data_IF_965526826141
#
_entry.id   IF_965526826141
#
_cell.length_a   1.000
_cell.length_b   1.000
_cell.length_c   1.000
_cell.angle_alpha   90.00
_cell.angle_beta   90.00
_cell.angle_gamma   90.00
#
_symmetry.space_group_name_H-M   'P 1'
#
loop_
_entity.id
_entity.type
_entity.pdbx_description
1 polymer ?
#
# COMPACT_ATOMS: atom_id res chain seq x y z
N UNK A 1 -0.25 -19.38 2.16
CA UNK A 1 0.31 -19.90 0.72
C UNK A 1 1.90 -19.04 0.93
N UNK A 2 2.97 -19.95 1.12
CA UNK A 2 3.80 -19.19 0.97
C UNK A 2 4.55 -19.17 -0.32
N UNK A 3 4.05 -19.58 -1.56
CA UNK A 3 4.16 -19.26 -2.81
C UNK A 3 3.47 -17.74 -2.96
N UNK A 4 2.97 -17.27 -2.43
CA UNK A 4 1.97 -15.76 -2.75
C UNK A 4 3.23 -14.82 -2.29
N UNK A 5 2.83 -13.68 -3.20
CA UNK A 5 3.70 -12.32 -2.54
C UNK A 5 3.06 -12.02 -1.50
N UNK A 6 3.66 -11.62 -0.70
CA UNK A 6 3.81 -11.18 0.78
C UNK A 6 3.33 -9.55 0.45
N UNK A 7 2.36 -9.02 0.40
CA UNK A 7 1.66 -7.31 -0.04
C UNK A 7 1.86 -6.67 1.70
N UNK A 8 2.56 -5.97 2.24
CA UNK A 8 3.05 -5.77 3.69
C UNK A 8 2.50 -4.52 3.84
N UNK A 9 1.32 -4.10 4.32
CA UNK A 9 1.16 -2.48 4.68
C UNK A 9 0.73 -2.25 6.49
N UNK A 10 1.89 -2.15 6.89
CA UNK A 10 1.78 -2.80 8.22
C UNK A 10 2.08 -1.07 9.16
N UNK A 11 1.30 -0.36 9.57
CA UNK A 11 1.59 0.73 10.08
C UNK A 11 0.32 1.76 10.78
N UNK A 12 0.26 2.51 11.12
CA UNK A 12 -0.91 3.16 11.99
C UNK A 12 -2.11 3.39 10.73
N UNK A 13 -2.95 3.26 11.16
CA UNK A 13 -4.03 3.66 10.43
C UNK A 13 -4.71 5.26 10.21
N UNK A 14 -4.64 5.61 9.17
CA UNK A 14 -4.59 7.23 9.07
C UNK A 14 -4.94 7.34 7.45
N UNK A 15 -5.99 7.91 6.86
CA UNK A 15 -6.53 8.10 5.68
C UNK A 15 -5.64 8.43 4.82
N UNK A 16 -4.60 9.53 4.79
CA UNK A 16 -3.77 9.94 4.19
C UNK A 16 -2.71 8.68 3.87
N UNK A 17 -2.84 7.29 4.08
CA UNK A 17 -1.79 6.49 4.19
C UNK A 17 -2.47 5.88 2.98
N UNK A 18 -3.63 5.90 3.00
CA UNK A 18 -4.82 5.42 1.99
C UNK A 18 -4.49 3.52 2.16
N UNK A 19 -4.71 3.42 3.29
CA UNK A 19 -5.00 1.99 3.68
C UNK A 19 -6.45 1.26 2.64
N UNK A 20 -7.25 2.91 2.90
CA UNK A 20 -8.01 2.43 1.92
C UNK A 20 -8.30 2.13 0.32
N UNK A 21 -7.61 2.64 -0.08
CA UNK A 21 -6.95 2.87 -1.91
C UNK A 21 -6.44 1.19 -2.34
N UNK A 22 -5.64 0.54 -1.55
CA UNK A 22 -5.07 -1.03 -0.70
C UNK A 22 -6.40 -1.87 -0.49
N UNK A 23 -7.30 -1.84 -0.03
CA UNK A 23 -8.57 -2.36 0.28
C UNK A 23 -9.64 -2.24 -0.94
N UNK A 24 -9.74 -1.02 -1.28
CA UNK A 24 -10.44 -0.79 -2.73
C UNK A 24 -9.71 -1.69 -4.31
N UNK A 25 -8.75 -1.78 -4.26
CA UNK A 25 -7.63 -2.79 -5.49
C UNK A 25 -8.24 -4.09 -5.36
N UNK A 26 -7.91 -4.32 -3.81
CA UNK A 26 -8.24 -6.39 -3.04
C UNK A 26 -9.80 -5.98 -3.46
N UNK A 27 -10.75 -5.57 -3.14
CA UNK A 27 -12.08 -5.73 -3.67
C UNK A 27 -12.25 -5.89 -5.47
N UNK A 28 -11.43 -4.89 -5.70
CA UNK A 28 -11.79 -5.10 -7.43
C UNK A 28 -11.25 -6.28 -8.09
N UNK A 29 -9.41 -6.60 -7.43
CA UNK A 29 -8.93 -8.30 -7.40
C UNK A 29 -10.20 -9.20 -7.07
N UNK A 30 -10.81 -9.19 -6.24
CA UNK A 30 -11.82 -10.07 -5.52
C UNK A 30 -13.25 -10.39 -6.42
N UNK A 31 -13.63 -9.14 -7.35
CA UNK A 31 -14.54 -9.17 -8.45
C UNK A 31 -14.40 -9.43 -9.38
N UNK A 32 -13.23 -9.45 -9.84
CA UNK A 32 -12.40 -9.94 -10.92
C UNK A 32 -12.53 -11.20 -10.65
N UNK A 33 -11.46 -11.94 -9.93
CA UNK A 33 -11.62 -13.29 -9.71
C UNK A 33 -12.54 -14.51 -9.59
N UNK A 34 -13.82 -13.11 -8.73
CA UNK A 34 -15.39 -13.85 -9.08
C UNK A 34 -15.46 -14.46 -10.14
N UNK A 35 -15.30 -12.90 -11.04
CA UNK A 35 -16.54 -13.45 -12.67
C UNK A 35 -14.99 -13.98 -13.53
N UNK A 36 -13.67 -14.48 -13.35
CA UNK A 36 -12.81 -15.07 -13.81
C UNK A 36 -12.48 -16.50 -13.09
N UNK A 37 -13.07 -17.48 -12.70
CA UNK A 37 -12.23 -18.34 -11.56
C UNK A 37 -11.08 -18.62 -11.83
N UNK A 38 -10.86 -18.88 -13.26
CA UNK A 38 -9.68 -20.18 -14.52
C UNK A 38 -8.65 -18.44 -14.34
N UNK A 39 -8.75 -17.54 -14.00
CA UNK A 39 -7.70 -16.45 -14.66
C UNK A 39 -6.21 -17.11 -14.20
N UNK A 40 -4.81 -16.68 -14.84
CA UNK A 40 -3.87 -16.24 -14.15
C UNK A 40 -3.80 -15.15 -13.44
N UNK A 41 -3.76 -15.63 -12.20
CA UNK A 41 -3.42 -14.95 -11.26
C UNK A 41 -1.88 -15.31 -10.47
N UNK A 42 -0.84 -13.94 -10.22
CA UNK A 42 -0.28 -14.68 -9.38
C UNK A 42 -0.81 -13.92 -7.82
N UNK A 43 -0.60 -15.09 -6.81
CA UNK A 43 -1.17 -15.47 -6.02
C UNK A 43 -0.69 -14.43 -5.02
N UNK A 44 -1.64 -13.73 -4.48
CA UNK A 44 -1.20 -12.65 -2.95
C UNK A 44 -1.50 -12.72 -1.91
N UNK A 45 -1.06 -12.72 -0.69
CA UNK A 45 -1.67 -12.69 0.70
C UNK A 45 -1.11 -10.82 1.20
N UNK A 46 -2.35 -10.29 1.46
CA UNK A 46 -1.71 -9.17 1.52
C UNK A 46 -2.28 -8.98 3.13
N UNK A 47 -1.27 -8.49 4.03
CA UNK A 47 -0.86 -8.22 5.46
C UNK A 47 -1.00 -6.94 5.63
N UNK A 48 -1.78 -7.06 6.68
CA UNK A 48 -1.87 -5.37 6.95
C UNK A 48 -2.31 -5.54 8.85
N UNK A 49 -1.43 -4.52 9.55
CA UNK A 49 -1.55 -4.16 10.57
C UNK A 49 -1.57 -2.79 10.90
N UNK A 50 -2.41 -2.47 11.70
CA UNK A 50 -2.60 -0.93 11.86
C UNK A 50 -3.31 -0.98 13.45
N UNK A 51 -2.96 0.47 13.79
CA UNK A 51 -3.36 0.83 15.28
C UNK A 51 -4.43 2.50 15.11
N UNK A 52 -5.84 2.55 15.48
CA UNK A 52 -6.21 4.20 15.08
C UNK A 52 -6.26 4.48 16.64
N UNK A 53 -6.28 5.35 16.39
CA UNK A 53 -6.69 6.50 17.54
C UNK A 53 -8.88 6.42 18.13
N UNK A 54 -8.52 6.24 19.19
CA UNK A 54 -9.98 5.71 20.04
C UNK A 54 -11.25 6.75 18.90
N UNK A 55 -10.93 7.98 18.90
CA UNK A 55 -11.71 8.89 18.50
C UNK A 55 -11.89 9.04 16.86
N UNK A 56 -11.03 8.54 16.35
CA UNK A 56 -10.97 8.47 14.75
C UNK A 56 -11.86 7.91 14.03
N UNK A 57 -13.32 7.86 13.66
CA UNK A 57 -14.36 7.16 13.19
C UNK A 57 -13.90 6.34 12.40
N UNK A 58 -13.77 6.89 10.96
CA UNK A 58 -13.32 6.78 9.70
C UNK A 58 -11.68 5.96 9.60
N UNK A 59 -10.93 5.72 9.97
CA UNK A 59 -9.82 5.18 11.03
C UNK A 59 -10.24 3.40 11.26
N UNK A 60 -11.17 3.63 12.07
CA UNK A 60 -12.09 2.19 12.78
C UNK A 60 -12.78 1.56 11.51
N UNK A 61 -13.28 1.97 10.98
CA UNK A 61 -14.32 2.06 9.98
C UNK A 61 -13.29 1.15 8.47
N UNK A 62 -12.68 1.59 8.28
CA UNK A 62 -11.43 0.90 7.40
C UNK A 62 -10.48 -0.19 7.86
N UNK A 63 -10.56 -0.34 9.28
CA UNK A 63 -9.80 -1.53 9.64
C UNK A 63 -11.09 -2.84 9.70
N UNK A 64 -12.20 -2.08 9.93
CA UNK A 64 -13.25 -2.84 10.26
C UNK A 64 -13.60 -3.54 8.94
N UNK A 65 -13.69 -2.64 8.05
CA UNK A 65 -13.70 -3.23 6.01
C UNK A 65 -12.55 -3.87 5.80
N UNK A 66 -11.29 -3.90 6.25
CA UNK A 66 -9.84 -5.00 5.42
C UNK A 66 -10.12 -6.05 6.74
N UNK A 67 -11.03 -6.36 8.03
CA UNK A 67 -11.09 -7.28 8.77
C UNK A 67 -12.45 -7.98 7.65
N UNK A 68 -13.41 -7.64 7.42
CA UNK A 68 -14.50 -8.18 6.83
C UNK A 68 -13.92 -8.41 5.11
N UNK A 69 -13.23 -8.03 4.89
CA UNK A 69 -12.73 -8.28 3.41
C UNK A 69 -12.24 -9.97 3.38
N UNK A 70 -11.36 -9.98 4.11
CA UNK A 70 -10.21 -11.23 4.99
C UNK A 70 -11.79 -12.33 5.23
N UNK A 71 -12.24 -12.31 5.99
CA UNK A 71 -13.44 -13.44 6.32
C UNK A 71 -14.77 -13.40 5.11
N UNK A 72 -14.62 -12.60 3.85
CA UNK A 72 -15.46 -12.73 3.13
C UNK A 72 -14.80 -13.95 2.12
N UNK A 73 -13.34 -13.80 1.80
CA UNK A 73 -12.30 -14.00 1.03
C UNK A 73 -12.05 -15.73 1.63
N UNK A 74 -12.16 -15.66 2.80
CA UNK A 74 -12.04 -17.13 3.73
C UNK A 74 -13.77 -18.10 2.73
N UNK A 75 -14.58 -17.67 2.98
CA UNK A 75 -16.28 -18.41 2.56
C UNK A 75 -15.19 -19.27 0.95
N UNK A 76 -14.64 -18.61 0.08
CA UNK A 76 -13.60 -19.57 -0.97
C UNK A 76 -12.48 -19.68 -1.19
N UNK A 77 -12.83 -21.35 -0.34
CA UNK A 77 -11.51 -21.56 -0.32
C UNK A 77 -10.33 -21.47 -1.67
N UNK A 78 -10.96 -21.69 -3.03
CA UNK A 78 -10.53 -21.52 -4.10
C UNK A 78 -9.61 -20.12 -3.99
N UNK A 79 -10.86 -19.24 -3.74
CA UNK A 79 -10.52 -17.76 -4.28
C UNK A 79 -9.18 -17.35 -3.25
N UNK A 80 -9.67 -17.87 -2.00
CA UNK A 80 -8.76 -17.50 -0.90
C UNK A 80 -7.08 -18.18 -0.98
N UNK A 81 -6.91 -19.18 -1.80
CA UNK A 81 -5.93 -19.73 -1.99
C UNK A 81 -4.95 -18.72 -3.57
N UNK A 82 -5.78 -17.86 -4.09
CA UNK A 82 -4.91 -16.49 -4.72
C UNK A 82 -4.95 -15.88 -4.45
N UNK A 83 -5.87 -15.27 -3.43
CA UNK A 83 -6.12 -13.64 -2.74
C UNK A 83 -6.65 -14.32 -1.89
N UNK A 84 -5.50 -13.97 -0.69
CA UNK A 84 -5.69 -13.69 0.92
C UNK A 84 -5.56 -12.30 1.24
N UNK A 85 -6.12 -12.12 2.55
CA UNK A 85 -5.61 -11.01 2.99
C UNK A 85 -6.10 -11.47 4.75
N UNK A 86 -4.75 -11.12 5.54
CA UNK A 86 -4.51 -11.39 6.86
C UNK A 86 -4.41 -9.85 7.06
N UNK A 87 -5.89 -9.89 8.56
CA UNK A 87 -5.33 -8.84 9.58
C UNK A 87 -4.50 -8.83 10.72
N UNK A 88 -3.53 -8.46 11.19
CA UNK A 88 -2.70 -8.57 12.49
C UNK A 88 -3.19 -7.82 13.57
N UNK A 89 -3.94 -8.26 14.38
CA UNK A 89 -4.30 -7.79 15.69
C UNK A 89 -2.93 -7.42 16.56
N UNK A 90 -2.73 -6.18 17.45
CA UNK A 90 -1.86 -5.83 18.32
C UNK A 90 -0.23 -5.69 17.81
N UNK A 91 -0.62 -4.88 16.70
CA UNK A 91 1.44 -4.99 16.19
C UNK A 91 2.01 -3.90 16.82
N UNK A 92 2.73 -4.31 17.13
CA UNK A 92 3.98 -3.83 17.95
C UNK A 92 5.59 -4.39 17.52
N UNK A 93 6.81 -3.60 18.46
CA UNK A 93 7.82 -4.16 18.08
C UNK A 93 8.31 -5.24 17.29
N UNK A 94 7.61 -6.48 18.67
CA UNK A 94 8.33 -7.74 18.23
C UNK A 94 7.22 -8.54 17.02
N UNK A 95 6.28 -8.34 16.82
CA UNK A 95 5.76 -8.51 15.58
C UNK A 95 6.39 -7.71 14.25
N UNK A 96 6.56 -6.37 14.47
CA UNK A 96 7.60 -6.16 13.24
C UNK A 96 8.81 -6.70 13.13
N UNK A 97 9.49 -7.06 13.93
CA UNK A 97 10.85 -7.85 13.79
C UNK A 97 10.68 -9.46 13.26
N UNK A 98 9.37 -9.64 13.11
CA UNK A 98 9.19 -11.06 11.91
C UNK A 98 8.78 -10.89 10.94
N UNK A 99 7.78 -9.63 10.92
CA UNK A 99 7.08 -9.06 9.35
C UNK A 99 8.01 -8.62 8.27
N UNK A 100 8.65 -7.88 8.80
CA UNK A 100 9.60 -7.04 7.67
C UNK A 100 10.90 -7.76 7.21
N UNK A 101 11.22 -8.62 7.67
CA UNK A 101 12.02 -9.73 6.71
C UNK A 101 11.12 -10.60 5.88
N UNK A 102 9.63 -10.94 6.39
CA UNK A 102 9.04 -11.89 5.93
C UNK A 102 8.04 -10.78 4.31
N UNK A 103 8.48 -9.79 4.39
CA UNK A 103 7.82 -8.63 3.52
C UNK A 103 8.40 -9.14 2.07
N UNK A 104 8.06 -8.86 0.71
CA UNK A 104 7.86 -8.92 -0.68
C UNK A 104 7.91 -7.61 -1.08
N UNK A 105 6.54 -7.50 -0.63
CA UNK A 105 6.15 -5.86 -1.17
C UNK A 105 5.81 -5.03 0.34
N UNK A 106 6.51 -3.73 0.13
CA UNK A 106 6.64 -2.46 1.42
C UNK A 106 5.68 -1.65 0.41
N UNK A 107 4.03 -1.95 1.60
CA UNK A 107 3.42 -0.30 0.74
C UNK A 107 3.65 0.74 1.45
N UNK A 108 3.84 1.77 0.03
CA UNK A 108 4.38 3.08 0.57
C UNK A 108 3.15 3.97 -0.39
N UNK A 109 1.73 3.81 0.39
CA UNK A 109 1.19 4.79 -0.42
C UNK A 109 0.36 5.96 -0.45
N UNK A 110 1.15 6.57 0.65
CA UNK A 110 0.63 7.64 0.80
C UNK A 110 0.24 8.69 -0.35
N UNK A 111 -0.72 10.06 0.04
CA UNK A 111 -0.78 11.27 -1.08
C UNK A 111 0.54 11.48 -0.97
N UNK A 112 1.00 12.04 -2.42
CA UNK A 112 2.06 12.68 -2.26
C UNK A 112 2.24 14.20 -1.34
N UNK A 113 3.31 14.52 -1.21
CA UNK A 113 2.94 15.77 -0.09
C UNK A 113 2.48 15.48 1.45
N UNK A 114 2.22 14.37 1.66
CA UNK A 114 1.21 14.05 3.26
C UNK A 114 2.57 13.38 4.08
N UNK A 115 3.03 12.62 3.48
CA UNK A 115 4.31 11.69 4.54
C UNK A 115 5.24 12.63 4.92
N UNK A 116 5.67 13.22 5.82
CA UNK A 116 6.97 13.86 6.10
C UNK A 116 8.46 13.20 6.18
N UNK A 117 8.42 11.87 6.32
CA UNK A 117 9.59 11.03 6.03
C UNK A 117 9.02 9.24 5.81
N UNK A 118 8.45 8.82 7.14
CA UNK A 118 8.21 7.35 7.48
C UNK A 118 9.64 7.10 8.03
N UNK A 119 9.35 5.45 8.74
CA UNK A 119 10.91 4.70 8.74
C UNK A 119 10.55 3.40 8.62
N UNK A 120 9.13 2.93 8.45
CA UNK A 120 8.75 1.20 7.80
C UNK A 120 9.31 1.05 6.85
N UNK A 121 9.75 2.27 5.86
CA UNK A 121 9.95 2.42 4.27
C UNK A 121 11.52 1.18 4.36
N UNK A 122 12.01 2.59 5.31
CA UNK A 122 13.26 2.49 5.21
C UNK A 122 14.30 0.60 6.14
N UNK A 123 12.74 0.04 7.02
CA UNK A 123 13.41 -0.57 7.63
C UNK A 123 12.87 -1.71 6.50
N UNK A 124 11.88 -2.00 6.05
CA UNK A 124 11.45 -2.63 5.08
C UNK A 124 12.46 -2.62 3.85
N UNK A 125 13.17 -1.63 3.37
CA UNK A 125 13.91 -1.68 2.11
C UNK A 125 15.50 -2.59 3.21
N UNK A 126 15.74 -2.24 3.85
CA UNK A 126 16.99 -3.14 4.23
C UNK A 126 16.82 -4.69 4.73
N UNK A 127 15.52 -5.23 4.61
CA UNK A 127 15.07 -6.22 5.01
C UNK A 127 14.97 -7.29 3.51
N UNK A 128 14.77 -6.38 2.42
CA UNK A 128 14.77 -6.82 1.00
C UNK A 128 13.39 -6.66 0.28
N UNK A 129 12.54 -5.71 0.79
CA UNK A 129 11.01 -5.67 0.10
C UNK A 129 11.07 -4.66 -0.80
N UNK A 130 10.55 -4.48 -1.43
CA UNK A 130 10.21 -4.01 -3.02
C UNK A 130 9.47 -2.71 -2.30
N UNK A 131 10.23 -1.34 -2.53
CA UNK A 131 8.54 -0.46 -2.31
C UNK A 131 7.84 -0.48 -3.43
N UNK A 132 6.66 -0.41 -3.01
CA UNK A 132 5.26 -0.05 -4.28
C UNK A 132 5.11 0.91 -2.93
N UNK A 133 4.98 2.36 -4.13
CA UNK A 133 4.69 3.04 -3.48
C UNK A 133 4.47 4.85 -4.55
N UNK A 134 4.50 5.67 -4.01
CA UNK A 134 4.23 7.17 -4.26
C UNK A 134 5.83 7.83 -4.00
N UNK A 135 5.71 9.01 -4.87
CA UNK A 135 7.19 10.19 -4.42
C UNK A 135 6.86 10.79 -3.48
N UNK A 136 6.65 10.16 -2.34
CA UNK A 136 6.47 10.98 -0.80
C UNK A 136 7.39 10.11 0.24
N UNK A 137 7.31 11.36 1.00
CA UNK A 137 8.52 10.74 2.48
C UNK A 137 9.88 10.36 1.91
N UNK A 138 10.48 9.30 2.04
CA UNK A 138 11.84 9.19 2.39
C UNK A 138 11.62 7.57 0.94
N UNK A 139 10.27 7.54 0.56
CA UNK A 139 10.37 6.73 -1.13
C UNK A 139 11.28 8.31 -1.72
N UNK A 140 11.22 9.13 -1.51
CA UNK A 140 12.06 9.66 -2.62
C UNK A 140 13.44 9.39 -2.54
N UNK A 141 14.22 9.43 -1.22
CA UNK A 141 16.00 8.50 -1.47
C UNK A 141 15.95 7.36 -1.76
N UNK A 142 14.60 6.49 -1.08
CA UNK A 142 14.73 4.96 -1.49
C UNK A 142 14.90 5.10 -3.21
N UNK A 143 14.08 5.45 -4.01
CA UNK A 143 13.97 5.67 -5.29
C UNK A 143 15.56 6.23 -6.06
N UNK A 144 15.91 7.78 -5.44
CA UNK A 144 17.39 7.34 -5.77
C UNK A 144 18.52 6.77 -5.43
N UNK A 145 18.18 5.94 -4.43
CA UNK A 145 19.17 4.96 -3.80
C UNK A 145 19.56 3.68 -4.90
N UNK A 146 17.76 3.06 -5.29
CA UNK A 146 18.16 1.98 -6.10
C UNK A 146 17.52 2.16 -7.32
N UNK A 147 17.37 3.24 -7.68
CA UNK A 147 16.61 3.72 -8.91
C UNK A 147 15.20 3.06 -9.88
N UNK A 148 15.23 3.70 -11.01
CA UNK A 148 13.74 3.10 -11.53
C UNK A 148 13.31 1.26 -11.30
N UNK A 149 14.39 0.53 -11.70
CA UNK A 149 14.14 -0.83 -11.82
C UNK A 149 13.93 -1.48 -10.84
N UNK A 150 14.51 -1.16 -9.89
CA UNK A 150 14.48 -1.73 -8.49
C UNK A 150 13.11 -1.02 -7.33
N UNK A 151 12.34 -0.29 -7.88
CA UNK A 151 11.28 0.84 -6.87
C UNK A 151 9.85 0.41 -7.41
N UNK A 152 8.94 0.56 -7.45
CA UNK A 152 7.51 0.42 -8.39
C UNK A 152 6.67 1.79 -7.95
N UNK A 153 7.24 2.93 -8.22
CA UNK A 153 6.48 4.27 -8.60
C UNK A 153 4.94 4.35 -9.03
N UNK A 154 3.86 4.56 -8.49
CA UNK A 154 2.84 5.51 -8.93
C UNK A 154 1.92 6.31 -8.14
N UNK A 155 1.24 6.70 -9.28
CA UNK A 155 0.43 7.94 -8.66
C UNK A 155 0.98 9.11 -8.97
N UNK A 156 0.39 10.55 -8.74
CA UNK A 156 0.82 11.83 -9.00
C UNK A 156 2.28 11.81 -7.82
N UNK A 157 2.48 12.99 -8.55
CA UNK A 157 3.92 13.95 -7.48
C UNK A 157 2.88 15.02 -6.69
N UNK A 158 3.95 15.61 -6.12
CA UNK A 158 3.01 16.88 -5.21
C UNK A 158 2.90 17.87 -6.44
N UNK A 159 3.25 18.59 -7.10
CA UNK A 159 2.51 19.26 -7.86
C UNK A 159 1.76 18.86 -8.65
N UNK A 160 1.31 17.66 -9.20
CA UNK A 160 0.13 17.18 -10.21
C UNK A 160 -0.76 17.04 -8.78
N UNK A 161 -0.43 16.69 -8.06
CA UNK A 161 -1.59 16.76 -6.41
C UNK A 161 -2.14 18.21 -6.60
N UNK A 162 -1.31 19.13 -6.34
CA UNK A 162 -1.59 20.41 -6.04
C UNK A 162 -2.46 21.16 -7.08
N UNK A 163 -2.08 20.52 -8.30
CA UNK A 163 -2.51 21.27 -9.86
C UNK A 163 -4.68 20.33 -9.55
N UNK A 164 -4.08 19.26 -9.14
CA UNK A 164 -5.54 18.35 -9.39
C UNK A 164 -6.42 19.03 -8.30
N UNK A 165 -6.37 19.39 -7.04
CA UNK A 165 -6.81 20.36 -6.09
C UNK A 165 -8.33 21.53 -6.37
N UNK A 166 -7.93 21.71 -7.37
CA UNK A 166 -9.54 22.36 -7.34
C UNK A 166 -10.33 22.04 -8.28
N UNK A 167 -10.20 21.55 -8.79
CA UNK A 167 -10.97 21.01 -9.82
C UNK A 167 -11.53 19.08 -9.64
N UNK A 168 -10.52 18.58 -8.67
CA UNK A 168 -11.14 17.17 -8.58
C UNK A 168 -12.51 16.50 -7.78
N UNK A 169 -12.98 16.21 -8.83
CA UNK A 169 -14.38 15.72 -8.94
C UNK A 169 -14.52 13.92 -8.46
N UNK A 170 -14.57 13.54 -7.62
CA UNK A 170 -14.72 12.21 -7.04
C UNK A 170 -15.23 11.22 -7.98
N UNK A 171 -16.58 12.30 -7.79
CA UNK A 171 -18.00 11.25 -8.69
C UNK A 171 -17.67 10.94 -9.97
N UNK A 172 -16.69 11.81 -11.13
CA UNK A 172 -16.48 11.73 -12.00
C UNK A 172 -15.99 10.68 -12.68
N UNK A 173 -15.06 10.15 -11.85
CA UNK A 173 -14.12 8.72 -11.91
C UNK A 173 -15.24 7.52 -11.59
N UNK A 174 -16.07 7.77 -10.26
CA UNK A 174 -17.13 6.76 -10.13
C UNK A 174 -17.74 5.86 -11.16
N UNK A 175 -18.43 7.55 -11.80
CA UNK A 175 -19.16 7.46 -13.22
C UNK A 175 -18.42 6.82 -14.69
N UNK A 176 -16.89 7.30 -14.66
CA UNK A 176 -16.42 7.29 -16.10
C UNK A 176 -15.49 5.85 -15.96
N UNK A 177 -15.39 5.22 -14.63
CA UNK A 177 -14.32 3.79 -14.35
C UNK A 177 -15.63 2.74 -13.94
N UNK A 178 -15.54 1.71 -14.52
CA UNK A 178 -16.80 1.03 -14.47
C UNK A 178 -15.41 0.14 -13.36
N UNK A 179 -14.43 -0.63 -13.02
CA UNK A 179 -13.53 -0.97 -11.99
C UNK A 179 -14.28 -0.48 -10.59
N UNK A 180 -13.78 0.63 -10.60
CA UNK A 180 -13.99 2.07 -9.50
C UNK A 180 -15.29 1.74 -8.83
N UNK A 181 -15.97 1.72 -10.03
CA UNK A 181 -17.66 2.07 -9.84
C UNK A 181 -18.47 0.54 -8.83
N UNK A 182 -17.65 -0.52 -9.74
CA UNK A 182 -18.15 -1.88 -8.90
C UNK A 182 -17.44 -2.09 -7.36
N UNK A 183 -16.14 -1.69 -7.51
CA UNK A 183 -15.24 -1.61 -5.83
C UNK A 183 -16.67 -1.04 -5.07
N UNK A 184 -16.37 0.13 -5.29
CA UNK A 184 -17.52 1.03 -4.66
C UNK A 184 -18.99 0.70 -4.34
N UNK A 185 -19.51 0.16 -5.04
CA UNK A 185 -20.88 -0.50 -5.33
C UNK A 185 -21.06 -1.70 -4.12
N UNK A 186 -19.56 -2.29 -5.05
CA UNK A 186 -19.78 -3.63 -3.74
C UNK A 186 -19.41 -3.05 -2.23
N UNK A 187 -18.58 -1.82 -1.66
CA UNK A 187 -18.73 -1.75 -0.21
C UNK A 187 -20.55 -1.40 0.34
N UNK A 188 -20.98 -0.74 -0.42
CA UNK A 188 -22.84 -0.14 -0.49
C UNK A 188 -23.85 -1.85 -0.41
N UNK A 189 -23.34 -2.89 -1.21
CA UNK A 189 -24.02 -3.71 -1.10
C UNK A 189 -23.46 -4.75 0.10
N UNK A 190 -22.40 -4.84 0.16
CA UNK A 190 -21.75 -5.45 1.63
C UNK A 190 -20.69 -6.25 1.30
N UNK A 191 -19.85 -6.94 2.21
CA UNK A 191 -18.79 -7.19 2.50
C UNK A 191 -18.94 -8.32 3.35
N UNK A 192 -18.89 -9.58 3.70
CA UNK A 192 -19.31 -10.20 4.92
C UNK A 192 -20.34 -10.23 5.52
N UNK A 193 -21.43 -9.91 4.80
CA UNK A 193 -22.60 -9.39 5.45
C UNK A 193 -22.67 -7.90 6.23
N UNK A 194 -21.92 -7.11 6.09
CA UNK A 194 -21.92 -5.63 6.17
C UNK A 194 -21.54 -4.81 5.39
N UNK A 195 -22.57 -3.35 5.42
CA UNK A 195 -22.08 -2.59 4.46
C UNK A 195 -21.16 -1.22 4.82
N UNK A 196 -20.57 -0.64 4.09
CA UNK A 196 -19.66 0.39 4.23
C UNK A 196 -19.79 1.53 3.61
N UNK A 197 -21.48 2.62 3.74
CA UNK A 197 -21.97 3.21 3.28
C UNK A 197 -21.17 4.71 3.51
N UNK A 198 -20.49 4.63 4.41
CA UNK A 198 -19.96 5.85 4.53
C UNK A 198 -18.55 6.18 4.19
N UNK A 199 -17.22 4.46 4.17
CA UNK A 199 -16.90 4.48 3.08
C UNK A 199 -17.09 5.00 1.96
N UNK A 200 -18.00 4.44 1.21
CA UNK A 200 -18.38 5.01 -0.24
C UNK A 200 -18.69 6.22 -0.60
N UNK A 201 -19.13 7.05 0.11
CA UNK A 201 -19.73 8.50 0.23
C UNK A 201 -18.79 9.09 0.53
N UNK A 202 -17.77 8.90 1.49
CA UNK A 202 -16.41 9.64 1.43
C UNK A 202 -15.79 9.62 0.30
N UNK A 203 -15.76 8.25 -0.46
CA UNK A 203 -15.18 8.46 -1.59
C UNK A 203 -15.77 9.17 -2.68
N UNK A 204 -16.87 9.12 -2.93
CA UNK A 204 -18.06 9.39 -4.15
C UNK A 204 -18.03 11.23 -3.99
N UNK A 205 -17.90 12.05 -2.86
CA UNK A 205 -18.41 12.87 -2.52
C UNK A 205 -17.36 13.75 -2.13
N UNK A 206 -16.09 12.99 -1.62
CA UNK A 206 -14.86 14.15 -0.95
C UNK A 206 -13.52 13.71 -1.36
N UNK A 207 -13.36 12.32 -1.49
CA UNK A 207 -12.35 11.51 -1.29
C UNK A 207 -10.80 12.23 -1.33
N UNK A 208 -10.71 12.76 -0.13
CA UNK A 208 -9.97 14.19 0.27
C UNK A 208 -8.03 13.62 0.07
N UNK A 209 -7.92 12.10 -0.07
CA UNK A 209 -6.84 11.85 -0.09
C UNK A 209 -6.88 11.01 -1.95
N UNK A 210 -7.46 11.35 -2.93
CA UNK A 210 -7.13 11.50 -3.94
C UNK A 210 -6.55 9.92 -4.58
N UNK A 211 -7.57 8.80 -3.49
CA UNK A 211 -7.55 7.56 -3.63
C UNK A 211 -8.08 6.88 -4.99
N UNK A 212 -8.98 7.53 -5.64
CA UNK A 212 -9.85 7.25 -6.92
C UNK A 212 -8.79 7.70 -8.01
N UNK A 213 -8.50 9.01 -8.16
CA UNK A 213 -7.67 9.87 -8.90
C UNK A 213 -6.16 8.56 -9.29
N UNK A 214 -5.59 7.99 -8.24
CA UNK A 214 -4.64 7.57 -8.37
C UNK A 214 -4.75 5.82 -8.84
N UNK A 215 -5.84 5.59 -8.67
CA UNK A 215 -6.59 4.12 -8.50
C UNK A 215 -5.85 2.85 -9.69
N UNK A 216 -6.25 3.95 -11.22
CA UNK A 216 -5.64 2.96 -12.20
C UNK A 216 -4.36 2.64 -12.03
N UNK A 217 -3.48 4.28 -11.98
CA UNK A 217 -2.14 3.79 -11.86
C UNK A 217 -1.79 2.92 -10.78
N UNK A 218 -2.03 2.68 -9.68
CA UNK A 218 -2.30 1.72 -8.39
C UNK A 218 -2.62 0.24 -8.95
N UNK A 219 -3.65 0.22 -9.96
CA UNK A 219 -3.39 -1.37 -10.26
C UNK A 219 -2.53 -1.61 -11.11
N UNK A 220 -1.93 -0.74 -12.36
CA UNK A 220 -1.22 -1.18 -13.24
C UNK A 220 0.42 -1.67 -11.70
N UNK A 221 0.61 -0.58 -10.93
CA UNK A 221 1.88 -0.85 -10.26
C UNK A 221 1.83 -2.20 -9.71
N UNK A 222 0.36 -2.68 -9.15
CA UNK A 222 0.28 -3.93 -8.46
C UNK A 222 0.62 -5.17 -9.74
N UNK A 223 -0.14 -4.79 -10.77
CA UNK A 223 0.01 -5.89 -12.00
C UNK A 223 1.54 -6.14 -12.53
N UNK A 224 2.30 -5.28 -12.35
CA UNK A 224 3.41 -4.73 -12.69
C UNK A 224 4.63 -5.67 -11.93
N UNK A 225 3.62 -5.61 -9.97
CA UNK A 225 4.64 -6.10 -9.10
C UNK A 225 4.59 -8.08 -9.59
N UNK A 226 3.21 -7.98 -9.66
CA UNK A 226 3.02 -9.53 -9.96
C UNK A 226 3.52 -10.24 -11.15
N UNK A 227 3.80 -9.47 -12.82
CA UNK A 227 4.39 -9.76 -13.50
C UNK A 227 6.34 -9.93 -12.82
N UNK A 228 7.07 -9.03 -11.76
CA UNK A 228 8.47 -9.09 -11.53
C UNK A 228 8.60 -10.24 -10.95
N UNK A 229 7.56 -10.72 -10.39
CA UNK A 229 7.59 -11.79 -9.19
C UNK A 229 7.29 -13.10 -9.96
N UNK A 230 7.05 -13.11 -11.31
CA UNK A 230 7.09 -14.62 -11.98
C UNK A 230 8.75 -14.71 -12.04
N UNK A 231 9.39 -13.95 -12.39
CA UNK A 231 10.64 -13.70 -12.61
C UNK A 231 11.78 -13.65 -11.66
N UNK A 232 11.39 -15.00 -11.26
CA UNK A 232 12.41 -14.83 -9.25
C UNK A 232 13.47 -14.65 -9.73
N UNK A 233 14.56 -14.53 -10.14
CA UNK A 233 15.64 -14.31 -10.88
C UNK A 233 15.69 -12.00 -10.72
N UNK A 234 15.28 -11.89 -11.58
CA UNK A 234 14.93 -10.32 -11.53
C UNK A 234 14.11 -9.85 -9.86
N UNK A 235 13.26 -10.82 -9.68
CA UNK A 235 13.01 -10.34 -8.10
C UNK A 235 14.06 -9.84 -7.31
N UNK A 236 14.73 -11.34 -7.10
CA UNK A 236 15.95 -11.46 -6.03
C UNK A 236 16.85 -10.16 -6.49
N UNK A 237 17.15 -9.79 -7.91
CA UNK A 237 18.17 -8.62 -8.19
C UNK A 237 17.42 -7.30 -7.29
N UNK A 238 16.33 -6.83 -7.68
CA UNK A 238 15.60 -5.91 -7.06
C UNK A 238 15.89 -5.79 -5.94
N UNK A 239 15.70 -6.79 -4.88
CA UNK A 239 15.59 -7.11 -3.30
C UNK A 239 16.79 -6.54 -3.02
N UNK A 240 18.19 -7.62 -3.75
CA UNK A 240 19.51 -7.06 -3.50
C UNK A 240 19.88 -5.44 -3.60
N UNK A 241 19.47 -5.37 -4.73
CA UNK A 241 19.25 -3.64 -4.81
C UNK A 241 18.50 -3.08 -3.50
N UNK A 242 17.82 -3.21 -3.11
CA UNK A 242 17.45 -2.79 -2.00
C UNK A 242 17.71 -2.34 -0.62
N UNK A 243 18.69 -4.03 -0.47
CA UNK A 243 19.46 -3.97 1.10
C UNK A 243 20.62 -2.88 0.66
N UNK A 244 20.98 -3.63 -0.68
CA UNK A 244 22.65 -2.61 -0.86
C UNK A 244 22.46 -0.83 -0.98
N UNK A 245 21.48 -0.83 -1.23
CA UNK A 245 21.13 0.85 -1.41
C UNK A 245 20.47 1.92 0.21
N UNK A 246 19.98 0.40 0.80
CA UNK A 246 20.00 1.13 2.30
C UNK A 246 20.97 1.87 3.64
N UNK A 247 21.77 1.86 3.30
CA UNK A 247 22.95 2.05 4.17
C UNK A 247 23.02 3.78 4.10
N UNK A 248 22.12 5.07 2.90
CA UNK A 248 21.74 6.21 3.44
C UNK A 248 21.34 5.90 4.56
N UNK A 249 20.22 5.16 4.89
CA UNK A 249 19.35 5.21 6.26
C UNK A 249 20.22 5.25 7.49
N UNK A 250 21.33 4.99 7.87
CA UNK A 250 22.35 4.40 9.07
C UNK A 250 22.01 5.80 9.72
N UNK A 251 21.59 5.22 11.00
CA UNK A 251 21.68 6.01 11.89
C UNK A 251 22.69 7.28 12.30
N UNK A 252 24.23 6.20 12.34
CA UNK A 252 25.40 6.89 12.11
C UNK A 252 25.97 7.77 11.26
N UNK A 253 25.14 7.79 9.85
CA UNK A 253 25.53 8.65 8.65
C UNK A 253 24.46 9.80 9.07
N UNK A 254 23.48 9.94 9.51
CA UNK A 254 22.75 10.67 9.97
C UNK A 254 23.42 11.67 11.24
N UNK A 255 23.68 11.25 12.08
CA UNK A 255 24.59 11.80 13.48
C UNK A 255 25.70 12.70 12.89
N UNK A 256 26.92 11.89 11.82
CA UNK A 256 27.65 12.47 11.55
C UNK A 256 27.58 13.91 10.39
N UNK A 257 25.95 13.95 9.54
CA UNK A 257 25.63 15.12 8.87
C UNK A 257 24.85 15.97 10.05
N UNK A 258 24.46 15.65 10.83
CA UNK A 258 24.21 16.83 12.31
C UNK A 258 25.50 17.40 12.44
N UNK A 259 26.24 16.28 13.04
CA UNK A 259 27.74 16.82 13.76
C UNK A 259 28.43 17.80 12.42
N UNK A 260 28.32 17.56 11.39
CA UNK A 260 29.19 18.33 10.53
C UNK A 260 28.15 19.68 10.24
N UNK A 261 26.81 19.47 9.09
CA UNK A 261 26.18 20.27 8.85
C UNK A 261 25.93 21.46 10.03
N UNK A 262 25.19 20.82 11.22
CA UNK A 262 24.47 21.74 11.89
C UNK A 262 25.25 22.04 13.53
N UNK A 263 26.24 21.02 13.90
CA UNK A 263 26.90 21.76 15.06
C UNK A 263 28.22 21.95 14.70
N UNK A 264 28.84 22.11 13.33
CA UNK A 264 30.15 22.03 13.23
C UNK A 264 31.03 21.71 13.94
N UNK A 265 30.86 20.34 14.32
CA UNK A 265 31.85 19.19 14.43
C UNK A 265 32.14 18.96 13.66
N UNK A 266 34.07 18.98 13.78
CA UNK A 266 34.86 18.05 13.02
C UNK A 266 35.34 16.70 13.75
N UNK A 267 35.45 15.75 12.94
CA UNK A 267 36.26 14.55 13.06
C UNK A 267 37.30 14.97 13.89
#
# INVERSE_FOLDING_TARGET
NTDSIFDVQVKRLHEYKRQQLNALNIIAQYNYLKANPNADFVPKTYIFAAKAAPGYYMAKQIIKLIWNISQELKKDKKLNEKLNVIFLEDYNVSLSEILMPAANISEQISLAGTEASGTGNMKLMINGAITLGTLDGANVEIHEQVGDDNIIIFGMNVDEVNACKSGYKPMDIYNSNAVVKQAIDTLQYGINGQQFNEIADSLKNSDPYMALKDFDSYQKAQAYASECYKDQTKWQKMSLANIAGAGIFSADRSVEDYARDIWGLSK
#
